data_IF_587479857205
#
_entry.id   IF_587479857205
#
_cell.length_a   1.000
_cell.length_b   1.000
_cell.length_c   1.000
_cell.angle_alpha   90.00
_cell.angle_beta   90.00
_cell.angle_gamma   90.00
#
_symmetry.space_group_name_H-M   'P 1'
#
loop_
_entity.id
_entity.type
_entity.pdbx_description
1 polymer ?
#
# COMPACT_ATOMS: atom_id res chain seq x y z
N UNK A 1 32.59 5.74 -49.75
CA UNK A 1 32.93 5.11 -48.23
C UNK A 1 31.86 6.22 -47.58
N UNK A 2 30.46 5.46 -47.25
CA UNK A 2 29.30 5.83 -46.13
C UNK A 2 30.08 5.75 -44.49
N UNK A 3 30.08 6.62 -43.90
CA UNK A 3 30.01 6.11 -42.43
C UNK A 3 28.62 5.87 -41.64
N UNK A 4 28.53 4.81 -40.99
CA UNK A 4 27.01 4.33 -40.46
C UNK A 4 27.55 5.13 -39.43
N UNK A 5 26.65 6.18 -38.84
CA UNK A 5 26.18 6.72 -37.53
C UNK A 5 25.25 5.71 -36.48
N UNK A 6 25.87 4.74 -35.72
CA UNK A 6 24.97 4.45 -34.72
C UNK A 6 24.69 5.07 -34.13
N UNK A 7 23.25 4.94 -34.04
CA UNK A 7 22.71 5.76 -33.11
C UNK A 7 22.81 4.81 -31.37
N UNK A 8 22.74 4.64 -30.32
CA UNK A 8 22.97 4.54 -29.18
C UNK A 8 21.79 4.90 -28.68
N UNK A 9 20.63 3.72 -28.37
CA UNK A 9 19.24 4.67 -27.87
C UNK A 9 19.18 4.31 -26.08
N UNK A 10 20.14 4.91 -25.76
CA UNK A 10 19.88 5.01 -23.93
C UNK A 10 18.63 5.07 -23.45
N UNK A 11 17.91 3.85 -22.78
CA UNK A 11 16.68 3.41 -22.53
C UNK A 11 17.07 3.86 -21.14
N UNK A 12 15.51 5.30 -20.90
CA UNK A 12 15.41 5.46 -19.48
C UNK A 12 14.78 4.66 -18.75
N UNK A 13 15.86 3.43 -17.57
CA UNK A 13 14.96 2.70 -16.70
C UNK A 13 14.78 3.92 -15.94
N UNK A 14 12.96 3.99 -15.95
CA UNK A 14 12.49 4.65 -15.39
C UNK A 14 12.40 3.74 -13.65
N UNK A 15 13.12 4.35 -12.64
CA UNK A 15 13.37 3.15 -11.10
C UNK A 15 11.76 3.65 -10.58
N UNK A 16 11.24 2.29 -9.92
CA UNK A 16 9.89 2.83 -9.32
C UNK A 16 10.13 4.07 -8.04
N UNK A 17 9.43 5.09 -8.22
CA UNK A 17 8.88 6.04 -7.21
C UNK A 17 8.72 5.00 -6.33
N UNK A 18 9.54 4.51 -4.79
CA UNK A 18 8.66 4.57 -3.69
C UNK A 18 8.39 5.37 -3.32
N UNK A 19 7.41 4.62 -2.01
CA UNK A 19 7.03 5.60 -1.70
C UNK A 19 8.41 6.84 -0.55
N UNK A 20 7.72 7.77 -0.43
CA UNK A 20 8.58 9.00 0.07
C UNK A 20 8.85 8.90 1.63
N UNK A 21 8.09 8.10 1.76
CA UNK A 21 8.06 7.77 3.47
C UNK A 21 9.15 7.22 4.24
N UNK A 22 9.53 7.86 5.41
CA UNK A 22 10.62 6.97 6.32
C UNK A 22 9.31 5.86 7.20
N UNK A 23 10.18 4.20 7.14
CA UNK A 23 9.69 3.65 7.87
C UNK A 23 9.85 3.71 9.20
N UNK A 24 11.24 3.50 9.61
CA UNK A 24 11.79 3.85 11.26
C UNK A 24 11.03 5.40 12.10
N UNK A 25 10.52 6.60 11.06
CA UNK A 25 9.18 7.06 11.57
C UNK A 25 8.07 6.84 11.81
N UNK A 26 7.90 6.08 10.34
CA UNK A 26 6.41 5.30 10.42
C UNK A 26 5.98 4.04 11.53
N UNK A 27 6.88 3.43 11.92
CA UNK A 27 7.09 2.50 12.76
C UNK A 27 6.75 3.58 14.40
N UNK A 28 7.29 4.87 14.86
CA UNK A 28 7.05 5.53 15.84
C UNK A 28 5.75 6.44 15.54
N UNK A 29 5.59 6.70 14.61
CA UNK A 29 4.42 7.36 14.07
C UNK A 29 3.25 6.34 14.59
N UNK A 30 3.21 5.00 14.36
CA UNK A 30 2.49 3.86 14.50
C UNK A 30 1.72 3.45 15.30
N UNK A 31 2.28 4.47 16.41
CA UNK A 31 1.94 4.18 18.08
C UNK A 31 0.37 5.17 18.26
N UNK A 32 -0.05 5.88 17.54
CA UNK A 32 -1.30 7.10 17.04
C UNK A 32 -1.89 5.82 16.83
N UNK A 33 -1.67 4.84 15.90
CA UNK A 33 -2.83 3.54 15.49
C UNK A 33 -2.83 2.41 16.11
N UNK A 34 -2.09 2.06 17.13
CA UNK A 34 -2.23 0.83 17.83
C UNK A 34 -3.73 0.49 19.04
N UNK A 35 -3.67 1.79 19.63
CA UNK A 35 -5.01 1.55 20.27
C UNK A 35 -6.22 0.73 19.53
N UNK A 36 -6.35 0.98 18.27
CA UNK A 36 -7.39 0.58 17.16
C UNK A 36 -6.78 -0.63 16.78
N UNK A 37 -5.89 -1.18 15.94
CA UNK A 37 -5.32 -2.09 14.94
C UNK A 37 -4.00 -2.21 15.68
N UNK A 38 -3.40 -3.65 15.02
CA UNK A 38 -2.14 -4.46 15.30
C UNK A 38 -1.74 -4.66 13.80
N UNK A 39 -0.61 -5.11 13.73
CA UNK A 39 0.07 -5.44 12.77
C UNK A 39 0.72 -7.05 12.87
N UNK A 40 0.22 -7.67 12.58
CA UNK A 40 0.60 -9.22 13.13
C UNK A 40 0.47 -10.13 11.64
N UNK A 41 1.61 -10.83 10.88
CA UNK A 41 1.63 -11.96 10.07
C UNK A 41 0.70 -12.43 9.75
N UNK A 42 0.79 -13.37 8.90
CA UNK A 42 -0.21 -14.24 8.47
C UNK A 42 0.76 -15.99 8.85
N UNK A 43 1.86 -15.76 9.55
CA UNK A 43 2.85 -16.64 10.51
C UNK A 43 2.41 -16.62 11.56
N UNK A 44 1.51 -15.52 12.22
CA UNK A 44 1.31 -15.06 13.67
C UNK A 44 2.69 -14.72 14.52
N UNK A 45 3.51 -13.83 13.72
CA UNK A 45 4.42 -12.62 14.38
C UNK A 45 4.17 -11.36 14.29
N UNK A 46 4.03 -11.04 15.63
CA UNK A 46 3.46 -9.99 16.43
C UNK A 46 4.59 -8.68 15.39
N UNK A 47 4.39 -8.02 14.87
CA UNK A 47 4.84 -6.71 14.71
C UNK A 47 4.96 -5.21 15.13
N UNK A 48 3.49 -5.62 15.36
CA UNK A 48 2.76 -4.40 16.75
C UNK A 48 1.88 -4.88 17.10
N UNK A 49 1.89 -5.42 18.58
CA UNK A 49 0.79 -5.27 18.92
C UNK A 49 -0.19 -4.00 19.42
N UNK A 50 -1.28 -4.18 19.46
CA UNK A 50 -2.68 -3.37 18.90
C UNK A 50 -3.82 -3.71 19.52
N UNK A 51 -4.88 -3.07 19.58
CA UNK A 51 -5.98 -3.39 19.33
C UNK A 51 -6.69 -3.94 18.46
N UNK A 52 -8.22 -4.43 18.70
CA UNK A 52 -8.73 -5.39 17.74
C UNK A 52 -10.29 -4.40 17.25
N UNK A 53 -10.38 -3.17 17.51
CA UNK A 53 -11.72 -2.37 17.25
C UNK A 53 -11.12 -1.90 15.60
N UNK A 54 -9.94 -1.94 15.27
CA UNK A 54 -9.46 -1.85 14.05
C UNK A 54 -8.98 -3.46 13.05
N UNK A 55 -9.71 -2.76 11.71
CA UNK A 55 -8.50 -4.64 11.26
C UNK A 55 -7.22 -4.44 11.68
N UNK A 56 -6.24 -5.81 11.08
CA UNK A 56 -5.07 -6.02 10.95
C UNK A 56 -4.44 -5.24 10.28
N UNK A 57 -3.87 -4.54 10.04
CA UNK A 57 -2.83 -3.66 8.81
C UNK A 57 -1.55 -4.37 8.55
N UNK A 58 -1.31 -5.64 8.59
CA UNK A 58 -0.43 -6.26 7.78
C UNK A 58 -0.73 -6.86 5.83
N UNK A 59 -0.16 -6.59 5.50
CA UNK A 59 -0.18 -6.38 4.07
C UNK A 59 -1.34 -6.19 3.68
N UNK A 60 -1.30 -4.01 4.17
CA UNK A 60 -2.55 -3.41 3.52
C UNK A 60 -1.57 -2.70 2.25
N UNK A 61 -0.63 -2.02 2.35
CA UNK A 61 -0.13 -2.27 0.86
C UNK A 61 -0.76 -3.25 -0.22
N UNK A 62 -1.00 -2.89 -1.42
CA UNK A 62 -1.55 -3.35 -2.45
C UNK A 62 -3.28 -4.18 -2.38
N UNK A 63 -3.19 -3.98 -0.79
CA UNK A 63 -4.53 -4.86 -0.51
C UNK A 63 -5.97 -4.20 -1.06
N UNK A 64 -6.49 -4.88 -1.30
CA UNK A 64 -7.75 -3.92 -2.25
C UNK A 64 -8.75 -3.54 -0.56
N UNK A 65 -9.56 -2.72 -0.51
CA UNK A 65 -9.77 -2.10 0.74
C UNK A 65 -11.02 -3.03 1.16
N UNK A 66 -11.16 -2.92 2.34
CA UNK A 66 -12.18 -4.29 2.83
C UNK A 66 -12.28 -5.51 2.88
N UNK A 67 -10.86 -6.00 2.63
CA UNK A 67 -10.78 -7.75 2.60
C UNK A 67 -9.56 -7.84 3.93
N UNK A 68 -9.24 -7.00 4.35
CA UNK A 68 -8.27 -7.78 5.84
C UNK A 68 -9.71 -8.93 6.40
N UNK A 69 -9.21 -10.42 6.71
CA UNK A 69 -9.73 -11.51 6.90
C UNK A 69 -10.04 -11.24 8.63
N UNK A 70 -11.27 -11.71 9.00
CA UNK A 70 -11.79 -11.54 10.46
C UNK A 70 -12.09 -10.05 11.12
N UNK A 71 -12.18 -9.21 10.05
CA UNK A 71 -12.74 -8.04 10.25
C UNK A 71 -14.17 -7.45 9.48
N UNK A 72 -15.00 -7.09 11.02
CA UNK A 72 -16.33 -6.51 10.07
C UNK A 72 -16.53 -5.19 9.39
N UNK A 73 -15.98 -4.65 7.88
CA UNK A 73 -15.75 -3.60 7.82
C UNK A 73 -17.68 -2.88 7.50
N UNK A 74 -17.53 -1.45 7.41
CA UNK A 74 -18.45 -0.72 7.41
C UNK A 74 -18.99 -1.10 5.46
N UNK A 75 -20.25 -0.99 5.11
CA UNK A 75 -20.68 -1.13 3.89
C UNK A 75 -19.96 -0.18 2.78
N UNK A 76 -20.03 1.14 2.95
CA UNK A 76 -19.33 1.90 1.72
C UNK A 76 -17.82 1.44 1.59
N UNK A 77 -16.94 1.08 2.60
CA UNK A 77 -15.45 0.77 2.91
C UNK A 77 -16.02 -0.60 1.87
N UNK A 78 -16.55 -1.29 2.08
CA UNK A 78 -16.84 -2.92 1.11
C UNK A 78 -16.72 -2.22 -0.31
N UNK A 79 -17.61 -1.35 -0.51
CA UNK A 79 -18.58 -1.21 -1.66
C UNK A 79 -17.13 -0.37 -2.22
N UNK A 80 -16.43 0.57 -1.74
CA UNK A 80 -15.08 0.83 -2.43
C UNK A 80 -14.45 0.38 -3.19
N UNK A 81 -14.05 -0.93 -2.53
CA UNK A 81 -13.01 -2.04 -2.61
C UNK A 81 -14.00 -2.70 -3.61
N UNK A 82 -14.81 -3.14 -3.58
CA UNK A 82 -15.79 -3.94 -5.01
C UNK A 82 -15.56 -2.83 -6.22
N UNK A 83 -15.51 -1.41 -6.29
CA UNK A 83 -15.25 -0.87 -6.95
C UNK A 83 -13.69 -0.36 -7.28
N UNK A 84 -13.14 -1.26 -6.94
CA UNK A 84 -11.69 -1.58 -7.36
C UNK A 84 -10.64 -0.75 -6.31
N UNK A 85 -11.09 -0.23 -5.09
CA UNK A 85 -10.35 0.53 -4.45
C UNK A 85 -9.37 -0.03 -3.92
N UNK A 86 -7.83 -0.01 -4.08
CA UNK A 86 -6.47 -1.01 -3.66
C UNK A 86 -5.62 0.33 -2.75
N UNK A 87 -5.38 -0.37 -1.78
CA UNK A 87 -4.84 0.68 -0.88
C UNK A 87 -3.07 0.49 -1.35
N UNK A 88 -2.70 2.06 -2.04
CA UNK A 88 -1.56 2.77 -2.10
C UNK A 88 -1.35 3.78 -1.12
N UNK A 89 -0.06 4.51 -1.53
CA UNK A 89 0.50 5.86 -0.27
C UNK A 89 -0.57 6.55 -0.36
N UNK A 90 -0.85 7.11 -1.69
CA UNK A 90 -1.83 8.06 -1.83
C UNK A 90 -2.89 8.08 -1.37
N UNK A 91 -3.99 6.82 -1.33
CA UNK A 91 -4.84 6.46 -0.53
C UNK A 91 -5.38 6.12 0.85
N UNK A 92 -4.37 5.75 1.01
CA UNK A 92 -3.65 5.51 2.71
C UNK A 92 -3.82 6.73 3.21
N UNK A 93 -3.01 7.63 2.81
CA UNK A 93 -3.06 9.45 3.78
C UNK A 93 -4.10 9.76 3.49
N UNK A 94 -4.93 9.81 2.32
CA UNK A 94 -6.27 10.43 2.01
C UNK A 94 -7.25 9.84 3.18
N UNK A 95 -7.42 8.68 3.22
CA UNK A 95 -8.27 7.96 4.25
C UNK A 95 -7.44 8.21 5.50
N UNK A 96 -6.28 8.06 5.85
CA UNK A 96 -6.30 8.57 7.26
C UNK A 96 -6.51 9.76 7.60
N UNK A 97 -5.92 10.64 6.86
CA UNK A 97 -6.20 12.21 7.08
C UNK A 97 -7.84 12.61 7.12
N UNK A 98 -8.99 12.27 6.27
CA UNK A 98 -10.18 12.28 6.68
C UNK A 98 -11.21 10.84 6.11
N UNK A 99 -11.52 9.80 7.34
CA UNK A 99 -11.97 8.66 6.46
C UNK A 99 -13.20 8.72 5.99
N UNK A 100 -13.98 9.67 6.27
CA UNK A 100 -15.51 9.92 6.05
C UNK A 100 -15.45 10.45 4.46
N UNK A 101 -14.83 11.73 4.46
CA UNK A 101 -14.47 12.74 3.39
C UNK A 101 -13.80 11.72 2.63
N UNK A 102 -12.90 10.78 2.43
CA UNK A 102 -12.10 9.82 1.27
C UNK A 102 -13.70 9.14 0.72
N UNK A 103 -14.39 8.54 1.35
CA UNK A 103 -15.69 7.44 1.17
C UNK A 103 -16.54 8.31 0.10
N UNK A 104 -16.84 9.47 0.71
CA UNK A 104 -17.96 10.47 0.01
C UNK A 104 -17.08 10.28 -1.47
N UNK A 105 -16.19 10.83 -1.77
CA UNK A 105 -15.13 11.13 -2.94
C UNK A 105 -15.25 10.06 -3.60
N UNK A 106 -14.73 9.25 -3.10
CA UNK A 106 -13.77 7.59 -4.07
C UNK A 106 -15.22 6.79 -4.50
N UNK A 107 -16.75 7.32 -3.61
CA UNK A 107 -17.63 6.23 -4.08
C UNK A 107 -18.74 6.83 -4.87
N UNK A 108 -18.55 8.67 -5.04
CA UNK A 108 -19.46 9.29 -5.57
C UNK A 108 -20.86 9.15 -4.32
N UNK A 109 -20.93 9.28 -3.58
CA UNK A 109 -22.05 8.99 -2.34
C UNK A 109 -21.98 9.95 -0.99
N UNK A 110 -22.09 10.81 -1.44
CA UNK A 110 -22.33 12.04 -0.23
C UNK A 110 -23.03 11.41 1.34
N UNK A 111 -23.71 10.65 1.46
CA UNK A 111 -23.98 10.14 2.74
C UNK A 111 -23.33 9.11 3.29
N UNK A 112 -21.97 8.57 2.11
CA UNK A 112 -21.25 7.31 2.67
C UNK A 112 -20.35 7.75 4.13
N UNK A 113 -19.90 6.49 5.03
CA UNK A 113 -20.23 6.89 6.25
C UNK A 113 -18.66 5.85 6.31
N UNK A 114 -17.71 6.28 7.57
CA UNK A 114 -16.32 5.50 8.25
C UNK A 114 -16.58 4.83 9.19
N UNK A 115 -16.14 3.61 9.56
CA UNK A 115 -16.84 2.79 10.80
C UNK A 115 -15.23 3.73 11.95
N UNK A 116 -14.13 4.26 10.77
CA UNK A 116 -12.98 4.31 11.47
C UNK A 116 -13.31 5.95 11.41
N UNK A 117 -12.93 6.41 12.85
CA UNK A 117 -13.45 7.95 13.26
C UNK A 117 -12.40 9.15 13.45
N UNK A 118 -11.06 8.28 13.59
CA UNK A 118 -9.44 8.79 13.88
C UNK A 118 -9.07 9.48 12.91
N UNK A 119 -8.70 10.75 12.97
CA UNK A 119 -7.84 11.46 11.51
C UNK A 119 -6.68 11.87 11.86
N UNK A 120 -5.83 11.14 10.94
CA UNK A 120 -4.31 11.78 10.96
C UNK A 120 -4.40 12.98 10.37
N UNK A 121 -3.48 13.60 11.36
CA UNK A 121 -3.14 15.24 10.65
C UNK A 121 -1.85 15.04 9.96
N UNK A 122 -0.91 14.41 10.04
CA UNK A 122 0.55 14.13 9.56
C UNK A 122 1.64 12.71 9.69
N UNK A 123 1.84 12.65 8.96
CA UNK A 123 3.21 11.45 9.02
C UNK A 123 1.98 10.03 8.76
N UNK A 124 1.41 10.41 7.84
CA UNK A 124 0.58 9.20 6.55
C UNK A 124 1.64 8.54 5.93
N UNK A 125 2.01 9.18 5.15
CA UNK A 125 3.44 8.64 4.09
C UNK A 125 4.07 7.58 4.86
N UNK A 126 4.81 8.25 6.09
CA UNK A 126 5.95 7.57 7.20
C UNK A 126 5.04 6.18 7.44
N UNK A 127 3.88 6.08 7.91
CA UNK A 127 3.03 5.20 8.72
C UNK A 127 3.17 4.25 7.35
N UNK A 128 2.64 4.68 6.00
CA UNK A 128 2.40 3.51 4.98
C UNK A 128 4.05 2.75 4.53
N UNK A 129 4.95 3.58 4.27
CA UNK A 129 5.96 3.11 4.43
C UNK A 129 6.20 1.96 4.96
N UNK A 130 6.15 1.90 6.55
CA UNK A 130 5.93 1.40 7.14
C UNK A 130 5.44 -0.05 7.22
N UNK A 131 4.34 0.33 7.13
CA UNK A 131 3.03 -0.96 6.63
C UNK A 131 3.61 -1.84 5.46
N UNK A 132 4.05 -0.85 4.47
CA UNK A 132 4.21 -1.63 3.02
C UNK A 132 6.10 -2.62 3.64
N UNK A 133 6.98 -2.05 4.62
CA UNK A 133 8.03 -2.93 4.69
C UNK A 133 8.09 -3.89 5.48
N UNK A 134 6.45 -4.57 6.28
CA UNK A 134 6.29 -5.37 6.51
C UNK A 134 5.27 -6.17 6.18
N UNK A 135 4.93 -5.90 5.10
CA UNK A 135 3.51 -6.98 4.36
C UNK A 135 4.59 -7.51 3.17
N UNK A 136 3.81 -8.68 2.64
CA UNK A 136 3.95 -9.54 1.42
C UNK A 136 4.56 -7.78 0.24
N UNK A 137 5.35 -8.14 -0.82
CA UNK A 137 4.95 -7.33 -2.01
C UNK A 137 4.35 -7.14 -2.26
N UNK A 138 3.75 -5.94 -2.87
CA UNK A 138 2.75 -5.45 -3.80
C UNK A 138 2.62 -5.99 -4.90
N UNK A 139 1.48 -6.82 -5.27
CA UNK A 139 1.34 -7.65 -6.70
C UNK A 139 2.21 -6.70 -8.11
N UNK A 140 2.47 -5.82 -7.95
CA UNK A 140 2.65 -5.16 -9.09
C UNK A 140 4.35 -5.13 -9.01
N UNK A 141 4.96 -4.91 -7.78
CA UNK A 141 6.58 -5.25 -7.94
C UNK A 141 7.15 -6.96 -7.89
N UNK A 142 5.73 -7.60 -7.45
CA UNK A 142 6.37 -9.36 -7.84
C UNK A 142 6.45 -9.70 -9.21
N UNK A 143 5.52 -9.04 -9.49
CA UNK A 143 5.60 -9.28 -11.30
C UNK A 143 6.95 -8.61 -11.92
N UNK A 144 7.35 -7.67 -11.33
CA UNK A 144 9.05 -6.97 -11.63
C UNK A 144 9.97 -8.04 -11.21
N UNK A 145 9.86 -8.70 -10.42
CA UNK A 145 11.06 -9.24 -9.86
C UNK A 145 10.89 -10.15 -10.87
N UNK A 146 9.81 -11.07 -10.80
CA UNK A 146 9.39 -12.63 -11.89
C UNK A 146 10.19 -12.70 -13.39
N UNK A 147 9.57 -10.98 -14.10
CA UNK A 147 9.67 -10.88 -15.02
C UNK A 147 11.41 -10.62 -15.47
N UNK A 148 12.03 -9.99 -14.32
CA UNK A 148 13.58 -9.45 -14.51
C UNK A 148 14.32 -11.03 -14.45
N UNK A 149 13.89 -12.04 -13.62
CA UNK A 149 14.75 -12.95 -13.49
C UNK A 149 14.43 -13.83 -14.90
N UNK A 150 13.62 -13.64 -15.75
CA UNK A 150 13.41 -14.81 -16.86
C UNK A 150 14.07 -14.30 -17.93
N UNK A 151 14.18 -12.68 -17.94
CA UNK A 151 15.15 -12.26 -18.97
C UNK A 151 16.42 -12.30 -18.87
N UNK A 152 16.87 -12.58 -17.26
CA UNK A 152 18.44 -12.93 -16.96
C UNK A 152 18.58 -14.41 -17.45
N UNK A 153 18.10 -15.01 -17.67
CA UNK A 153 18.73 -16.88 -17.94
C UNK A 153 17.89 -17.03 -19.07
N UNK A 154 17.73 -16.16 -19.62
CA UNK A 154 17.73 -16.51 -21.86
C UNK A 154 19.03 -15.99 -22.20
N UNK A 155 19.78 -14.92 -21.26
CA UNK A 155 21.42 -14.51 -21.80
C UNK A 155 22.16 -15.78 -21.59
N UNK A 156 22.32 -16.44 -21.01
CA UNK A 156 23.31 -16.87 -20.23
C UNK A 156 23.13 -18.79 -21.28
N UNK A 157 22.41 -19.31 -22.42
CA UNK A 157 22.99 -20.17 -23.02
C UNK A 157 23.20 -19.92 -24.43
N UNK A 158 24.05 -18.81 -25.21
CA UNK A 158 24.60 -18.85 -26.08
C UNK A 158 25.79 -18.79 -26.30
#
# INVERSE_FOLDING_TARGET
>A
MKPLLTAAIFGLLAAPAFAEGDPAKGEKGFNKCKSCHMVVSDSGDVIVKGGKTGPNLWGLAGRQAGTADGFNYGDDLVAAGEAGLVWDEEKFVAFAADPKKFLQAETGNAKAKSKMSFRLKKGGEDIYAFLASHGPAPAEEAAAEEGAAEEGAEAATE
#
